data_IF_196650153446
#
_entry.id   IF_196650153446
#
_cell.length_a   1.000
_cell.length_b   1.000
_cell.length_c   1.000
_cell.angle_alpha   90.00
_cell.angle_beta   90.00
_cell.angle_gamma   90.00
#
_symmetry.space_group_name_H-M   'P 1'
#
loop_
_entity.id
_entity.type
_entity.pdbx_description
1 polymer ?
#
# COMPACT_ATOMS: atom_id res chain seq x y z
N UNK A 1 -33.45 -25.13 -48.06
CA UNK A 1 -32.87 -23.36 -47.11
C UNK A 1 -32.70 -24.10 -46.11
N UNK A 2 -31.32 -23.99 -45.26
CA UNK A 2 -30.71 -23.80 -43.93
C UNK A 2 -31.26 -22.19 -43.30
N UNK A 3 -32.39 -23.03 -42.34
CA UNK A 3 -32.69 -21.65 -41.50
C UNK A 3 -31.61 -21.10 -41.06
N UNK A 4 -30.97 -20.28 -41.16
CA UNK A 4 -30.14 -18.88 -40.52
C UNK A 4 -30.97 -19.10 -38.92
N UNK A 5 -30.07 -19.52 -37.98
CA UNK A 5 -30.08 -19.71 -36.78
C UNK A 5 -29.77 -18.02 -36.05
N UNK A 6 -30.88 -17.57 -36.03
CA UNK A 6 -30.84 -16.53 -34.55
C UNK A 6 -30.16 -16.62 -33.68
N UNK A 7 -28.64 -16.05 -33.70
CA UNK A 7 -27.87 -15.77 -32.74
C UNK A 7 -28.50 -14.92 -31.45
N UNK A 8 -28.71 -15.57 -30.56
CA UNK A 8 -29.16 -14.88 -29.34
C UNK A 8 -28.34 -13.51 -29.00
N UNK A 9 -28.22 -12.82 -28.41
CA UNK A 9 -27.26 -12.24 -27.99
C UNK A 9 -26.95 -12.49 -26.51
N UNK A 10 -25.74 -13.17 -26.18
CA UNK A 10 -25.42 -13.34 -25.10
C UNK A 10 -25.82 -12.19 -24.05
N UNK A 11 -27.14 -12.53 -22.86
CA UNK A 11 -27.74 -11.57 -22.22
C UNK A 11 -26.83 -11.73 -20.95
N UNK A 12 -25.68 -12.77 -20.85
CA UNK A 12 -24.95 -12.55 -19.32
C UNK A 12 -23.86 -11.42 -20.23
N UNK A 13 -23.67 -10.79 -21.44
CA UNK A 13 -22.49 -10.21 -21.76
C UNK A 13 -23.05 -8.65 -22.01
N UNK A 14 -24.39 -8.23 -21.26
CA UNK A 14 -25.08 -6.82 -20.85
C UNK A 14 -24.58 -6.17 -19.58
N UNK A 15 -23.94 -5.12 -19.99
CA UNK A 15 -23.55 -4.19 -18.54
C UNK A 15 -24.62 -4.12 -17.83
N UNK A 16 -24.72 -3.35 -16.46
CA UNK A 16 -25.40 -3.13 -15.37
C UNK A 16 -26.18 -1.84 -16.13
N UNK A 17 -27.71 -1.59 -16.36
CA UNK A 17 -28.57 -0.43 -17.14
C UNK A 17 -28.99 0.08 -15.58
N UNK A 18 -29.35 -0.42 -14.68
CA UNK A 18 -29.90 0.45 -13.28
C UNK A 18 -29.46 1.83 -12.65
N UNK A 19 -29.82 2.03 -12.04
CA UNK A 19 -28.91 3.45 -11.32
C UNK A 19 -27.84 3.47 -10.69
N UNK A 20 -26.38 3.41 -10.76
CA UNK A 20 -25.65 3.37 -9.38
C UNK A 20 -26.57 3.91 -8.10
N UNK A 21 -25.59 2.89 -7.03
CA UNK A 21 -25.52 3.33 -5.67
C UNK A 21 -25.40 5.16 -5.50
N UNK A 22 -26.01 5.44 -4.82
CA UNK A 22 -25.43 6.62 -4.19
C UNK A 22 -24.46 6.77 -2.93
N UNK A 23 -23.43 7.95 -3.54
CA UNK A 23 -22.45 8.04 -2.61
C UNK A 23 -21.06 6.68 -2.92
N UNK A 24 -21.33 6.19 -3.75
CA UNK A 24 -20.33 5.01 -4.01
C UNK A 24 -18.96 5.69 -4.59
N UNK A 25 -18.28 5.37 -3.80
CA UNK A 25 -16.55 6.35 -4.62
C UNK A 25 -16.16 5.25 -5.98
N UNK A 26 -15.09 6.19 -6.27
CA UNK A 26 -15.43 5.63 -8.01
C UNK A 26 -13.90 4.20 -7.94
N UNK A 27 -14.42 3.50 -9.01
CA UNK A 27 -13.55 2.79 -9.14
C UNK A 27 -11.95 3.18 -9.75
N UNK A 28 -11.11 2.35 -8.87
CA UNK A 28 -9.64 2.87 -9.02
C UNK A 28 -8.70 1.23 -9.80
N UNK A 29 -8.20 1.62 -10.82
CA UNK A 29 -6.95 1.30 -11.47
C UNK A 29 -6.24 1.83 -11.74
N UNK A 30 -4.76 1.33 -11.31
CA UNK A 30 -3.50 1.75 -11.50
C UNK A 30 -2.85 0.77 -12.08
N UNK A 31 -2.31 1.29 -13.96
CA UNK A 31 -1.84 0.43 -14.38
C UNK A 31 -0.23 0.12 -14.06
N UNK A 32 0.49 -0.98 -13.94
CA UNK A 32 1.99 -1.33 -14.11
C UNK A 32 2.23 -1.00 -12.39
N UNK A 33 1.58 -1.42 -11.30
CA UNK A 33 2.41 -0.99 -9.93
C UNK A 33 3.43 -1.94 -10.02
N UNK A 34 3.49 -3.46 -10.81
CA UNK A 34 4.96 -4.03 -10.28
C UNK A 34 5.97 -3.43 -11.27
N UNK A 35 5.76 -2.57 -12.06
CA UNK A 35 7.10 -1.55 -12.89
C UNK A 35 7.50 -0.61 -11.91
N UNK A 36 8.55 -1.05 -10.98
CA UNK A 36 9.40 -0.88 -9.97
C UNK A 36 10.35 0.64 -10.28
N UNK A 37 10.89 0.66 -11.68
CA UNK A 37 11.96 1.28 -12.30
C UNK A 37 10.50 2.15 -13.14
N UNK A 38 9.92 2.93 -12.17
CA UNK A 38 9.15 4.09 -13.01
C UNK A 38 9.23 5.41 -12.94
N UNK A 39 8.47 6.22 -12.73
CA UNK A 39 9.04 8.01 -12.94
C UNK A 39 9.18 7.99 -11.60
N UNK A 40 10.30 8.05 -10.81
CA UNK A 40 10.88 8.57 -9.44
C UNK A 40 10.09 9.56 -8.62
N UNK A 41 8.98 10.70 -9.75
CA UNK A 41 8.20 11.15 -8.56
C UNK A 41 6.93 10.99 -8.21
N UNK A 42 7.03 9.41 -8.88
CA UNK A 42 5.35 8.94 -7.95
C UNK A 42 6.23 8.05 -6.59
N UNK A 43 6.89 7.81 -5.79
CA UNK A 43 7.92 8.00 -4.78
C UNK A 43 8.07 8.75 -3.79
N UNK A 44 7.25 8.45 -2.93
CA UNK A 44 6.80 9.89 -1.94
C UNK A 44 8.02 8.97 -0.74
N UNK A 45 8.91 10.23 -0.22
CA UNK A 45 9.76 10.06 0.85
C UNK A 45 9.26 9.82 2.16
N UNK A 46 10.15 8.81 2.95
CA UNK A 46 8.89 8.75 3.94
C UNK A 46 10.04 8.59 5.36
N UNK A 47 11.36 8.54 4.88
CA UNK A 47 12.54 8.07 5.85
C UNK A 47 13.31 7.75 4.66
N UNK A 48 14.77 8.33 5.11
CA UNK A 48 16.03 8.38 4.77
C UNK A 48 16.22 6.80 4.29
N UNK A 49 16.45 6.63 2.80
CA UNK A 49 16.36 5.72 1.84
C UNK A 49 14.88 4.76 1.94
N UNK A 50 13.85 5.54 2.25
CA UNK A 50 12.76 4.77 2.37
C UNK A 50 11.19 5.80 1.82
N UNK A 51 10.97 5.39 0.79
CA UNK A 51 9.84 5.56 0.10
C UNK A 51 8.23 4.77 -0.07
N UNK A 52 7.27 5.06 -0.45
CA UNK A 52 6.08 4.45 -0.24
C UNK A 52 5.51 5.06 -1.97
N UNK A 53 5.27 4.18 -2.82
CA UNK A 53 4.07 4.44 -3.84
C UNK A 53 2.44 4.06 -3.57
N UNK A 54 1.91 5.08 -3.10
CA UNK A 54 0.50 4.98 -2.55
C UNK A 54 -0.49 4.19 -3.60
N UNK A 55 -1.17 3.45 -3.37
CA UNK A 55 -2.09 2.65 -3.97
C UNK A 55 -3.65 2.97 -3.87
N UNK A 56 -3.94 3.21 -3.16
CA UNK A 56 -4.96 3.49 -1.91
C UNK A 56 -4.99 3.87 -0.87
N UNK A 57 -5.57 4.99 -0.75
CA UNK A 57 -5.71 5.88 0.94
C UNK A 57 -7.30 6.16 1.17
N UNK A 58 -7.69 5.18 1.79
CA UNK A 58 -9.14 5.19 2.06
C UNK A 58 -9.48 5.68 3.00
N UNK A 59 -9.60 6.94 3.19
CA UNK A 59 -10.18 8.15 4.45
C UNK A 59 -11.11 7.89 5.62
N UNK A 60 -12.05 7.09 4.69
CA UNK A 60 -13.03 6.62 5.47
C UNK A 60 -13.01 5.52 6.14
N UNK A 61 -12.63 4.34 5.67
CA UNK A 61 -12.79 3.15 6.59
C UNK A 61 -11.01 3.27 6.89
N UNK A 62 -10.11 4.35 7.01
CA UNK A 62 -9.19 4.00 7.49
C UNK A 62 -8.07 3.10 7.37
N UNK A 63 -7.66 3.07 5.69
CA UNK A 63 -6.75 2.01 5.70
C UNK A 63 -6.56 3.01 4.17
N UNK A 64 -4.65 2.33 4.47
CA UNK A 64 -4.14 2.20 2.84
C UNK A 64 -3.74 0.99 2.52
N UNK A 65 -3.20 1.30 0.86
CA UNK A 65 -2.75 0.07 0.37
C UNK A 65 -1.26 0.92 -0.32
N UNK A 66 -0.23 0.63 -0.22
CA UNK A 66 0.93 0.99 -0.64
C UNK A 66 2.15 -0.11 -1.03
N UNK A 67 2.76 0.33 -1.80
CA UNK A 67 3.95 -0.18 -2.43
C UNK A 67 5.14 0.40 -1.25
N UNK A 68 6.41 -0.28 -0.32
CA UNK A 68 7.28 0.22 -0.08
C UNK A 68 8.15 0.10 -0.70
N UNK A 69 9.39 0.67 -0.50
CA UNK A 69 11.01 0.62 -1.19
C UNK A 69 11.42 1.10 -0.44
N UNK A 70 12.30 0.25 -0.03
CA UNK A 70 14.21 0.28 1.48
C UNK A 70 14.87 0.08 0.46
N UNK A 71 16.03 0.95 0.22
CA UNK A 71 17.25 0.68 0.08
C UNK A 71 18.53 1.28 0.77
N UNK A 72 18.01 0.58 1.83
CA UNK A 72 19.18 0.60 3.27
C UNK A 72 18.83 -0.83 4.18
N UNK A 73 19.87 -0.78 4.83
CA UNK A 73 19.93 -2.14 5.99
C UNK A 73 19.82 -1.50 7.58
N UNK A 74 19.10 -2.30 8.13
CA UNK A 74 19.58 -2.79 9.26
C UNK A 74 17.85 -2.41 10.14
N UNK A 75 17.51 -1.81 11.51
CA UNK A 75 15.93 -1.53 11.56
C UNK A 75 15.30 -0.45 11.35
N UNK A 76 14.35 -0.30 10.64
CA UNK A 76 13.75 0.95 10.00
C UNK A 76 12.40 1.40 11.35
N UNK A 77 11.78 0.33 12.11
CA UNK A 77 10.93 1.06 13.35
C UNK A 77 10.48 -0.24 14.08
N UNK A 78 10.54 0.27 15.06
CA UNK A 78 8.99 -0.34 16.23
C UNK A 78 7.78 0.41 16.34
N UNK A 79 7.15 -0.64 15.95
CA UNK A 79 5.32 -0.13 16.02
C UNK A 79 4.23 -1.28 16.47
N UNK A 80 3.74 -0.65 17.06
CA UNK A 80 2.00 -1.30 17.21
C UNK A 80 1.21 -1.12 16.21
N UNK A 81 0.38 -2.34 15.93
CA UNK A 81 -0.73 -2.03 14.76
C UNK A 81 -1.99 -1.66 15.00
N UNK A 82 -2.74 -0.99 14.96
CA UNK A 82 -4.50 -0.49 15.97
C UNK A 82 -4.95 -1.85 14.61
N UNK A 83 -4.73 -1.76 13.71
CA UNK A 83 -5.64 -2.97 12.77
C UNK A 83 -4.64 -4.13 11.98
N UNK A 84 -5.35 -4.52 11.08
CA UNK A 84 -4.70 -5.55 10.80
C UNK A 84 -3.52 -5.29 9.04
N UNK A 85 -2.29 -5.90 9.19
CA UNK A 85 -1.85 -5.73 7.70
C UNK A 85 -1.33 -6.74 7.56
N UNK A 86 -1.62 -6.82 5.91
CA UNK A 86 -1.06 -7.47 5.02
C UNK A 86 -0.27 -6.94 4.58
N UNK A 87 0.88 -8.47 3.89
CA UNK A 87 2.28 -7.68 3.43
C UNK A 87 2.81 -8.75 2.60
N UNK A 88 2.76 -8.78 1.23
CA UNK A 88 3.78 -9.27 -0.04
C UNK A 88 4.59 -8.89 -0.50
N UNK A 89 5.55 -9.69 -0.38
CA UNK A 89 7.01 -9.26 -0.78
C UNK A 89 7.56 -9.36 -1.94
N UNK A 90 7.85 -8.62 -3.00
CA UNK A 90 7.88 -8.40 -3.86
C UNK A 90 8.90 -8.18 -4.78
N UNK A 91 10.64 -7.77 -3.80
CA UNK A 91 11.60 -8.29 -3.78
C UNK A 91 12.42 -7.97 -2.59
N UNK A 92 13.60 -8.67 -2.38
CA UNK A 92 14.58 -8.28 -1.58
C UNK A 92 13.94 -9.43 -0.11
N UNK A 93 14.39 -8.84 1.02
CA UNK A 93 14.09 -9.97 2.25
C UNK A 93 13.63 -8.81 3.46
N UNK A 94 13.35 -8.78 3.94
CA UNK A 94 12.77 -8.12 5.84
C UNK A 94 12.46 -9.64 6.68
N UNK A 95 12.55 -8.98 8.25
CA UNK A 95 12.50 -9.55 9.19
C UNK A 95 12.08 -8.78 10.16
N UNK A 96 10.93 -9.39 11.19
CA UNK A 96 11.04 -9.28 12.71
C UNK A 96 11.59 -9.75 13.78
N UNK A 97 12.20 -8.89 14.52
CA UNK A 97 12.88 -9.57 15.47
C UNK A 97 12.19 -10.38 16.49
N UNK A 98 10.82 -9.71 16.66
CA UNK A 98 10.10 -10.63 17.49
C UNK A 98 9.74 -11.81 17.20
N UNK A 99 9.84 -12.77 15.41
CA UNK A 99 9.34 -13.40 14.76
C UNK A 99 10.59 -14.12 14.78
N UNK A 100 10.04 -15.77 14.20
CA UNK A 100 11.62 -16.26 13.79
C UNK A 100 11.51 -17.03 12.46
N UNK A 101 10.18 -16.26 11.27
CA UNK A 101 10.06 -16.55 10.14
C UNK A 101 10.55 -15.15 9.21
N UNK A 102 11.41 -15.36 7.77
CA UNK A 102 11.64 -14.61 7.05
C UNK A 102 10.75 -14.03 6.20
N UNK A 103 10.20 -12.79 5.89
CA UNK A 103 9.83 -12.36 4.26
C UNK A 103 10.43 -12.54 3.35
N UNK A 104 10.59 -13.10 2.63
CA UNK A 104 11.61 -13.41 1.18
C UNK A 104 10.41 -13.00 -0.12
N UNK A 105 11.14 -12.20 -1.10
CA UNK A 105 10.42 -12.61 -2.37
C UNK A 105 9.33 -13.67 -2.64
N UNK A 106 8.00 -13.26 -2.88
CA UNK A 106 6.90 -14.31 -3.21
C UNK A 106 6.39 -14.54 -2.02
N UNK A 107 6.26 -14.03 -0.91
CA UNK A 107 5.94 -14.32 0.45
C UNK A 107 4.50 -13.51 0.99
N UNK A 108 3.94 -13.83 1.70
CA UNK A 108 2.65 -13.26 2.21
C UNK A 108 2.92 -13.07 3.59
N UNK A 109 3.03 -12.46 4.21
CA UNK A 109 2.93 -12.08 5.89
C UNK A 109 1.68 -11.69 6.50
N UNK A 110 0.92 -12.01 7.52
CA UNK A 110 -0.42 -11.43 8.01
C UNK A 110 0.12 -10.70 9.35
N UNK A 111 -0.20 -9.19 9.87
CA UNK A 111 0.19 -9.03 11.17
C UNK A 111 -0.88 -8.77 11.92
N UNK A 112 -1.23 -9.42 12.87
CA UNK A 112 -2.28 -9.38 13.64
C UNK A 112 -2.85 -7.86 14.40
N UNK A 113 -3.44 -7.10 14.25
CA UNK A 113 -4.28 -6.03 15.38
C UNK A 113 -4.10 -6.25 16.71
N UNK A 114 -2.61 -5.08 16.94
CA UNK A 114 -2.12 -5.41 18.46
C UNK A 114 -0.85 -6.10 18.48
N UNK A 115 -0.10 -6.64 17.48
CA UNK A 115 1.42 -7.26 17.06
C UNK A 115 1.90 -5.91 17.23
N UNK A 116 3.14 -5.89 18.29
CA UNK A 116 4.45 -4.80 18.38
C UNK A 116 5.85 -5.69 17.79
N UNK A 117 6.14 -4.92 16.93
CA UNK A 117 7.45 -5.72 16.06
C UNK A 117 8.60 -4.71 16.00
N UNK A 118 9.93 -5.15 15.32
CA UNK A 118 10.65 -4.18 14.88
C UNK A 118 11.17 -4.58 13.81
N UNK A 119 10.97 -4.14 12.68
CA UNK A 119 11.05 -4.44 11.15
C UNK A 119 12.97 -4.05 11.00
N UNK A 120 13.30 -5.42 10.64
CA UNK A 120 14.62 -5.01 9.78
C UNK A 120 14.40 -5.52 8.59
N UNK A 121 15.38 -4.73 7.55
CA UNK A 121 16.17 -5.67 6.66
C UNK A 121 17.59 -5.59 6.70
N UNK A 122 17.72 -6.92 5.93
CA UNK A 122 19.40 -7.83 6.49
C UNK A 122 20.62 -6.69 5.63
N UNK A 123 21.90 -6.70 6.37
CA UNK A 123 22.82 -6.67 5.10
C UNK A 123 22.66 -7.58 4.06
N UNK A 124 22.90 -6.61 3.11
CA UNK A 124 23.55 -7.51 1.68
C UNK A 124 22.17 -7.58 0.61
N UNK A 125 20.85 -7.05 1.27
CA UNK A 125 19.60 -6.78 0.51
C UNK A 125 19.96 -5.34 -0.14
N UNK A 126 20.06 -5.26 -1.40
CA UNK A 126 20.40 -3.79 -2.53
C UNK A 126 19.15 -3.03 -2.22
N UNK A 127 17.43 -3.71 -2.35
CA UNK A 127 16.46 -3.23 -2.51
C UNK A 127 15.29 -3.94 -1.87
N UNK A 128 14.37 -3.80 -0.64
CA UNK A 128 12.84 -4.73 -0.10
C UNK A 128 12.06 -3.47 -0.88
N UNK A 129 11.27 -4.35 -1.41
CA UNK A 129 9.83 -4.14 -2.50
C UNK A 129 8.59 -4.95 -1.23
N UNK A 130 7.96 -4.44 -1.03
CA UNK A 130 6.78 -4.53 -0.28
C UNK A 130 5.68 -4.16 -0.29
N UNK A 131 4.49 -4.58 -0.88
CA UNK A 131 3.18 -4.16 -0.86
C UNK A 131 2.46 -4.25 0.67
N UNK A 132 2.57 -3.32 0.86
CA UNK A 132 1.60 -3.49 2.17
C UNK A 132 -0.15 -2.96 2.41
N UNK A 133 -1.40 -3.40 2.76
CA UNK A 133 -2.40 -3.55 2.87
C UNK A 133 -2.67 -3.36 4.58
N UNK A 134 -2.64 -1.74 5.10
CA UNK A 134 -2.88 -1.62 6.55
C UNK A 134 -3.93 -1.18 6.84
N UNK A 135 -4.66 -1.78 7.62
CA UNK A 135 -6.13 -1.22 8.25
C UNK A 135 -5.77 -0.58 9.40
N UNK A 136 -6.63 0.58 9.64
CA UNK A 136 -5.68 1.35 11.00
C UNK A 136 -4.58 2.24 10.60
N UNK A 137 -3.72 2.39 12.12
CA UNK A 137 -2.64 3.17 12.13
C UNK A 137 -1.12 2.16 12.32
N UNK A 138 -0.13 2.43 11.86
CA UNK A 138 1.44 2.23 12.73
C UNK A 138 1.71 3.26 13.77
N UNK A 139 1.45 2.69 15.07
CA UNK A 139 1.63 3.19 16.58
C UNK A 139 3.16 3.65 16.26
N UNK A 140 4.06 4.12 16.21
CA UNK A 140 5.38 4.21 16.55
C UNK A 140 5.47 3.92 17.84
N UNK A 141 6.71 2.75 18.60
CA UNK A 141 6.68 2.79 20.02
C UNK A 141 8.16 2.99 20.13
N UNK A 142 8.93 3.03 21.49
CA UNK A 142 9.88 2.76 22.31
C UNK A 142 10.13 1.49 22.35
N UNK A 143 11.42 1.09 22.93
CA UNK A 143 11.59 -0.61 23.45
C UNK A 143 10.70 -1.06 24.75
N UNK A 144 10.02 0.27 25.25
CA UNK A 144 8.99 -0.24 26.39
C UNK A 144 7.63 -0.23 26.17
N UNK A 145 7.29 -0.05 25.07
CA UNK A 145 6.04 0.07 23.77
C UNK A 145 4.97 1.62 24.42
N UNK A 146 5.82 2.56 24.92
CA UNK A 146 5.37 3.79 24.94
C UNK A 146 5.49 4.22 23.47
N UNK A 147 3.90 5.22 23.24
CA UNK A 147 3.51 5.69 22.00
C UNK A 147 4.86 7.15 21.62
N UNK A 148 5.36 6.92 21.01
CA UNK A 148 6.51 8.22 20.19
C UNK A 148 5.76 8.73 18.88
N UNK A 149 4.94 8.42 18.29
CA UNK A 149 4.22 9.08 16.67
C UNK A 149 2.91 8.02 16.34
N UNK A 150 2.60 8.22 15.45
CA UNK A 150 1.42 7.49 14.80
C UNK A 150 1.24 8.30 13.10
N UNK A 151 1.73 6.85 12.55
CA UNK A 151 1.29 6.96 10.64
C UNK A 151 -0.02 6.17 10.63
N UNK A 152 -1.09 7.19 10.03
CA UNK A 152 -2.19 6.42 9.51
C UNK A 152 -2.28 7.33 7.83
N UNK A 153 -3.75 6.95 7.34
CA UNK A 153 -4.22 7.17 6.05
C UNK A 153 -3.84 8.92 5.85
N UNK A 154 -4.38 9.38 7.07
CA UNK A 154 -4.49 10.66 6.83
C UNK A 154 -2.85 11.53 6.97
N UNK A 155 -1.98 11.09 7.57
CA UNK A 155 -0.67 11.11 7.34
C UNK A 155 0.34 11.06 5.87
N UNK A 156 -0.29 9.56 5.62
CA UNK A 156 0.04 9.11 4.37
C UNK A 156 -0.32 10.61 3.21
N UNK A 157 -1.84 10.65 3.38
CA UNK A 157 -2.25 11.88 2.08
C UNK A 157 -1.55 12.88 2.38
N UNK A 158 -1.44 13.60 3.56
CA UNK A 158 -0.54 14.70 3.65
C UNK A 158 0.89 14.63 3.24
N UNK A 159 1.49 13.39 3.44
CA UNK A 159 3.09 13.47 2.89
C UNK A 159 2.92 13.06 1.34
N UNK A 160 2.00 12.68 0.52
CA UNK A 160 1.92 12.41 -0.46
C UNK A 160 1.37 13.56 -1.57
N UNK A 161 0.63 14.55 -0.84
CA UNK A 161 0.35 15.70 -1.21
C UNK A 161 1.14 16.79 -1.35
N UNK A 162 1.99 17.04 0.28
CA UNK A 162 3.53 17.83 -0.07
C UNK A 162 4.01 17.39 -1.05
N UNK A 163 4.85 16.06 -1.70
CA UNK A 163 6.06 15.89 -2.27
C UNK A 163 5.01 16.22 -3.64
N UNK A 164 4.03 15.57 -3.97
CA UNK A 164 3.39 16.09 -5.30
C UNK A 164 3.29 16.97 -5.58
N UNK A 165 2.85 18.07 -4.86
CA UNK A 165 3.19 19.57 -4.91
C UNK A 165 4.78 19.73 -5.12
N UNK A 166 5.65 19.22 -4.43
CA UNK A 166 6.93 19.43 -4.54
C UNK A 166 7.90 19.28 -6.10
N UNK A 167 7.18 18.02 -6.84
CA UNK A 167 7.51 17.51 -7.94
C UNK A 167 7.09 18.07 -8.96
N UNK A 168 5.96 18.82 -8.79
CA UNK A 168 5.26 19.71 -9.96
C UNK A 168 4.10 18.67 -10.33
N UNK A 169 4.04 17.74 -9.65
CA UNK A 169 2.67 17.04 -10.39
C UNK A 169 1.39 17.76 -9.77
N UNK A 170 1.95 18.57 -8.61
CA UNK A 170 0.19 19.01 -7.94
C UNK A 170 0.01 18.39 -6.95
N UNK A 171 -0.60 19.41 -5.78
CA UNK A 171 -0.95 18.81 -4.28
C UNK A 171 -2.12 17.69 -5.06
N UNK A 172 -2.71 18.12 -5.92
CA UNK A 172 -4.33 17.39 -6.05
C UNK A 172 -4.36 15.95 -6.73
N UNK A 173 -2.80 15.63 -7.49
CA UNK A 173 -2.32 14.54 -7.77
C UNK A 173 -2.79 13.32 -6.96
N UNK A 174 -2.55 13.62 -5.48
CA UNK A 174 -3.09 12.37 -4.46
C UNK A 174 -4.35 12.12 -4.74
N UNK A 175 -5.51 12.72 -4.86
CA UNK A 175 -6.72 12.70 -4.60
C UNK A 175 -6.87 11.60 -5.58
N UNK A 176 -6.09 11.39 -6.32
CA UNK A 176 -6.86 10.16 -7.38
C UNK A 176 -7.20 8.45 -6.89
N UNK A 177 -6.06 8.85 -5.93
CA UNK A 177 -5.96 7.49 -4.70
C UNK A 177 -6.77 7.50 -3.67
N UNK A 178 -7.61 8.79 -3.57
CA UNK A 178 -8.22 8.80 -2.20
C UNK A 178 -9.61 8.49 -2.37
N UNK A 179 -10.27 7.41 -1.12
CA UNK A 179 -11.15 6.56 -1.17
C UNK A 179 -11.77 7.10 0.28
#
# INVERSE_FOLDING_TARGET
>A
MTSTAHVRPDTEAIPYQGEPLPHVASDLVIPNVLSFDCDEKLWVPQAPNVWFRPLVLCVSQGYFVNILRVRRSGILSRHRHSGPVHATTLRGKWHYLEHDWWATEGSHAFEPPGDIHTLEVPEGVEEMITLFHVTGAYIYVDPAGNPVGVEDVFSKLSSAKAHYEKVGLGADFVDQFVR
#
